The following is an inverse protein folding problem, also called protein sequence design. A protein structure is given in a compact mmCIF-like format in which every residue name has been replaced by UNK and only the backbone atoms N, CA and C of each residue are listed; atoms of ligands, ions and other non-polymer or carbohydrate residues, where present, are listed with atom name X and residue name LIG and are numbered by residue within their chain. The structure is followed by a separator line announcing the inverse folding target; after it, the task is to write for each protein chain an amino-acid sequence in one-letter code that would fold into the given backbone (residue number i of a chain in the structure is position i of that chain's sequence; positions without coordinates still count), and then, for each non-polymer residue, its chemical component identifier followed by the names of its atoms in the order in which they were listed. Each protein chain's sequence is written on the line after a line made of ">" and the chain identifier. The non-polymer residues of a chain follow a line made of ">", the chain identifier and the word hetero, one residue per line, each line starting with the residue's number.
data_IF_395898671123
#
_entry.id   IF_395898671123
#
_cell.length_a   1.000
_cell.length_b   1.000
_cell.length_c   1.000
_cell.angle_alpha   90.00
_cell.angle_beta   90.00
_cell.angle_gamma   90.00
#
_symmetry.space_group_name_H-M   'P 1'
#
loop_
_entity.id
_entity.type
_entity.pdbx_description
1 polymer ?
#
# COMPACT_ATOMS: atom_id res chain seq x y z
N UNK A 1 23.90 -70.36 80.95
CA UNK A 1 25.15 -69.80 79.61
C UNK A 1 23.72 -69.69 78.46
N UNK A 2 23.12 -68.24 78.39
CA UNK A 2 22.44 -67.91 77.22
C UNK A 2 23.46 -66.93 76.31
N UNK A 3 22.96 -67.75 74.38
CA UNK A 3 23.69 -66.88 73.50
C UNK A 3 22.63 -65.92 73.21
N UNK A 4 23.08 -64.80 72.64
CA UNK A 4 22.45 -63.68 72.04
C UNK A 4 22.67 -64.25 70.44
N UNK A 5 21.06 -63.98 70.17
CA UNK A 5 21.28 -63.64 68.49
C UNK A 5 21.72 -62.84 67.88
N UNK A 6 22.37 -63.16 66.48
CA UNK A 6 22.90 -62.09 65.45
C UNK A 6 22.27 -60.92 65.09
N UNK A 7 22.79 -59.73 65.16
CA UNK A 7 22.14 -58.61 64.26
C UNK A 7 22.04 -58.79 62.83
N UNK A 8 20.50 -58.46 62.11
CA UNK A 8 21.00 -58.29 60.85
C UNK A 8 20.99 -56.68 60.57
N UNK A 9 22.21 -56.71 59.43
CA UNK A 9 22.59 -55.36 59.30
C UNK A 9 21.75 -55.41 57.81
N UNK A 10 21.00 -53.95 57.76
CA UNK A 10 20.37 -52.97 57.11
C UNK A 10 21.47 -52.51 56.09
N UNK A 11 21.40 -52.40 55.08
CA UNK A 11 22.61 -51.66 53.79
C UNK A 11 21.52 -50.69 53.86
N UNK A 12 21.96 -49.33 53.65
CA UNK A 12 21.28 -48.30 53.13
C UNK A 12 22.30 -47.98 51.34
N UNK A 13 21.56 -48.29 50.65
CA UNK A 13 22.24 -47.89 49.49
C UNK A 13 21.59 -48.36 48.01
N UNK A 14 20.25 -47.32 48.04
CA UNK A 14 19.29 -47.34 47.37
C UNK A 14 18.37 -46.49 47.44
N UNK A 15 18.81 -44.79 47.58
CA UNK A 15 17.54 -44.17 47.29
C UNK A 15 18.24 -42.83 47.04
N UNK A 16 19.30 -42.74 46.03
CA UNK A 16 19.66 -40.86 45.62
C UNK A 16 20.01 -40.97 44.51
N UNK A 17 19.92 -41.52 42.89
CA UNK A 17 20.10 -41.54 42.07
C UNK A 17 18.75 -41.34 40.95
N UNK A 18 17.55 -40.91 41.59
CA UNK A 18 16.27 -40.18 40.47
C UNK A 18 15.77 -38.73 41.05
N UNK A 19 16.85 -38.20 41.29
CA UNK A 19 16.12 -36.71 41.70
C UNK A 19 17.09 -35.57 40.27
N UNK A 20 18.29 -36.01 39.93
CA UNK A 20 18.94 -35.18 38.97
C UNK A 20 18.66 -35.62 37.70
N UNK A 21 17.76 -36.24 36.72
CA UNK A 21 17.61 -36.91 35.60
C UNK A 21 16.39 -35.67 34.80
N UNK A 22 15.79 -34.76 36.18
CA UNK A 22 14.65 -34.22 35.59
C UNK A 22 14.45 -32.69 35.10
N UNK A 23 15.71 -31.71 35.65
CA UNK A 23 16.06 -30.63 35.53
C UNK A 23 16.74 -29.93 34.25
N UNK A 24 17.22 -31.08 33.53
CA UNK A 24 17.95 -30.63 31.97
C UNK A 24 17.31 -30.64 30.80
N UNK A 25 15.99 -30.89 30.61
CA UNK A 25 15.04 -30.66 29.75
C UNK A 25 14.46 -29.44 28.88
N UNK A 26 14.24 -28.50 29.63
CA UNK A 26 13.48 -26.73 29.91
C UNK A 26 14.26 -25.95 29.16
N UNK A 27 15.29 -26.48 28.53
CA UNK A 27 15.66 -24.63 27.91
C UNK A 27 16.44 -25.68 26.09
N UNK A 28 15.25 -26.56 25.48
CA UNK A 28 15.11 -25.86 24.85
C UNK A 28 14.66 -24.99 23.99
N UNK A 29 15.56 -23.70 23.52
CA UNK A 29 14.91 -22.55 23.04
C UNK A 29 13.85 -23.35 22.18
N UNK A 30 12.61 -22.64 22.35
CA UNK A 30 11.86 -22.57 20.81
C UNK A 30 12.68 -21.59 19.80
N UNK A 31 12.50 -22.83 18.70
CA UNK A 31 13.18 -21.92 17.47
C UNK A 31 13.44 -20.62 16.92
N UNK A 32 13.96 -19.88 16.97
CA UNK A 32 13.71 -18.62 16.89
C UNK A 32 13.67 -18.85 15.16
N UNK A 33 12.41 -18.68 14.65
CA UNK A 33 11.94 -19.22 13.65
C UNK A 33 12.63 -17.35 12.85
N UNK A 34 13.73 -17.59 12.86
CA UNK A 34 14.37 -15.95 11.95
C UNK A 34 13.52 -16.62 10.40
N UNK A 35 12.56 -15.26 9.95
CA UNK A 35 11.49 -15.11 9.40
C UNK A 35 12.01 -15.41 7.91
N UNK A 36 12.18 -15.52 6.88
CA UNK A 36 12.69 -16.17 5.55
C UNK A 36 12.48 -14.63 5.13
N UNK A 37 14.38 -13.57 4.85
CA UNK A 37 13.85 -12.39 4.02
C UNK A 37 14.57 -13.07 2.91
N UNK A 38 13.52 -12.44 1.55
CA UNK A 38 13.99 -12.47 0.00
C UNK A 38 14.84 -10.61 -0.35
N UNK A 39 15.21 -10.35 -0.74
CA UNK A 39 15.61 -9.20 -1.46
C UNK A 39 15.29 -9.18 -3.15
N UNK A 40 14.33 -8.67 -3.47
CA UNK A 40 14.41 -8.20 -4.99
C UNK A 40 15.26 -7.02 -5.46
N UNK A 41 15.84 -6.48 -6.91
CA UNK A 41 16.16 -4.90 -6.78
C UNK A 41 15.79 -4.95 -8.41
N UNK A 42 15.62 -3.67 -8.70
CA UNK A 42 15.56 -2.89 -9.69
C UNK A 42 16.18 -2.10 -10.20
N UNK A 43 16.84 -1.62 -11.58
CA UNK A 43 17.15 -3.06 -12.76
C UNK A 43 17.16 -4.41 -12.25
N UNK A 44 16.78 -5.20 -12.83
CA UNK A 44 17.17 -6.69 -12.34
C UNK A 44 18.31 -6.95 -12.92
N UNK A 45 19.36 -7.56 -11.69
CA UNK A 45 20.48 -8.16 -11.43
C UNK A 45 20.22 -9.90 -12.34
N UNK A 46 21.73 -9.80 -12.46
CA UNK A 46 22.11 -11.52 -13.36
C UNK A 46 21.58 -12.55 -11.72
N UNK A 47 20.54 -13.21 -12.05
CA UNK A 47 20.17 -14.23 -10.98
C UNK A 47 19.57 -13.95 -9.63
N UNK A 48 18.92 -12.64 -9.67
CA UNK A 48 18.13 -12.00 -9.01
C UNK A 48 16.64 -12.41 -9.58
N UNK A 49 15.66 -11.80 -8.64
CA UNK A 49 14.68 -12.10 -8.78
C UNK A 49 13.75 -10.08 -8.87
N UNK A 50 12.41 -10.52 -9.86
CA UNK A 50 12.00 -9.06 -10.94
C UNK A 50 11.18 -8.75 -9.53
N UNK A 51 11.51 -7.77 -9.07
CA UNK A 51 10.16 -7.23 -7.95
C UNK A 51 8.50 -7.52 -8.37
N UNK A 52 8.08 -7.06 -9.52
CA UNK A 52 7.12 -7.12 -9.90
C UNK A 52 6.94 -8.14 -9.83
N UNK A 53 7.73 -9.20 -11.02
CA UNK A 53 7.39 -10.96 -11.06
C UNK A 53 6.79 -11.27 -9.61
N UNK A 54 7.39 -11.15 -8.35
CA UNK A 54 7.64 -11.40 -7.07
C UNK A 54 6.04 -10.52 -6.00
N UNK A 55 5.80 -9.42 -6.52
CA UNK A 55 4.96 -9.07 -6.25
C UNK A 55 3.04 -9.81 -6.79
N UNK A 56 3.27 -10.26 -8.04
CA UNK A 56 2.19 -11.20 -8.74
C UNK A 56 2.48 -11.94 -8.13
N UNK A 57 3.20 -12.88 -7.84
CA UNK A 57 2.94 -14.07 -7.42
C UNK A 57 2.74 -14.49 -5.81
N UNK A 58 3.11 -13.32 -4.85
CA UNK A 58 2.53 -13.35 -3.81
C UNK A 58 1.28 -12.77 -3.75
N UNK A 59 0.29 -12.40 -4.82
CA UNK A 59 -1.17 -11.91 -4.84
C UNK A 59 -1.92 -13.09 -5.12
N UNK A 60 -1.34 -13.89 -6.22
CA UNK A 60 -1.77 -15.07 -6.54
C UNK A 60 -1.86 -16.06 -5.68
N UNK A 61 -0.56 -15.99 -5.03
CA UNK A 61 -0.54 -17.00 -3.95
C UNK A 61 -1.53 -17.03 -2.70
N UNK A 62 -1.74 -15.74 -2.61
CA UNK A 62 -2.75 -15.07 -1.65
C UNK A 62 -4.18 -16.60 -1.56
N UNK A 63 -4.34 -16.74 -0.30
CA UNK A 63 -5.83 -17.34 -0.19
C UNK A 63 -6.52 -16.47 1.05
N UNK A 64 -6.34 -15.78 1.83
CA UNK A 64 -7.08 -15.08 2.89
C UNK A 64 -7.15 -13.91 2.43
N UNK A 65 -6.22 -12.90 3.08
CA UNK A 65 -5.98 -11.40 2.66
C UNK A 65 -4.64 -10.57 1.79
N UNK A 66 -5.48 -9.61 1.07
CA UNK A 66 -4.25 -9.11 0.69
C UNK A 66 -4.52 -7.37 1.14
N UNK A 67 -3.73 -6.69 2.03
CA UNK A 67 -3.60 -5.42 2.31
C UNK A 67 -2.81 -4.66 2.02
N UNK A 68 -2.79 -3.38 0.75
CA UNK A 68 -2.31 -2.74 0.21
C UNK A 68 -2.07 -1.75 1.14
N UNK A 69 -0.97 -0.62 1.12
CA UNK A 69 -0.56 0.59 1.36
C UNK A 69 0.10 0.74 0.63
N UNK A 70 0.01 1.82 -0.80
CA UNK A 70 0.86 2.16 -1.87
C UNK A 70 0.66 3.61 -1.84
N UNK A 71 1.96 4.39 -2.33
CA UNK A 71 1.73 6.01 -2.83
C UNK A 71 1.45 6.07 -3.73
N UNK A 72 2.45 5.12 -5.27
CA UNK A 72 1.96 5.31 -6.54
C UNK A 72 1.88 3.81 -7.57
N UNK A 73 0.68 3.72 -7.77
CA UNK A 73 0.01 2.50 -8.27
C UNK A 73 -0.85 2.35 -9.14
N UNK A 74 0.36 2.01 -10.32
CA UNK A 74 0.09 2.25 -11.48
C UNK A 74 0.27 1.15 -12.28
N UNK A 75 1.02 0.00 -12.28
CA UNK A 75 0.97 -0.86 -12.34
C UNK A 75 -0.10 -1.74 -13.38
N UNK A 76 -0.84 -1.80 -14.56
CA UNK A 76 -1.88 -2.27 -14.80
C UNK A 76 -1.97 -4.31 -14.52
N UNK A 77 -0.48 -4.62 -14.83
CA UNK A 77 -0.35 -6.08 -14.23
C UNK A 77 -0.90 -6.61 -12.80
N UNK A 78 0.06 -5.56 -11.54
CA UNK A 78 -0.60 -5.78 -10.46
C UNK A 78 -1.90 -5.51 -10.05
N UNK A 79 -2.34 -4.23 -10.27
CA UNK A 79 -3.43 -4.01 -10.32
C UNK A 79 -4.81 -5.21 -11.37
N UNK A 80 -4.31 -6.14 -12.20
CA UNK A 80 -5.01 -7.00 -12.68
C UNK A 80 -5.08 -8.29 -11.69
N UNK A 81 -3.98 -8.55 -11.06
CA UNK A 81 -3.39 -9.83 -10.04
C UNK A 81 -4.49 -9.27 -9.29
N UNK A 82 -4.50 -8.36 -8.45
CA UNK A 82 -5.00 -7.85 -7.36
C UNK A 82 -6.75 -7.85 -7.38
N UNK A 83 -7.18 -7.53 -8.54
CA UNK A 83 -8.62 -7.62 -9.31
C UNK A 83 -8.61 -9.34 -8.94
N UNK A 84 -7.95 -10.38 -9.44
CA UNK A 84 -8.31 -11.15 -9.87
C UNK A 84 -8.30 -12.02 -8.65
N UNK A 85 -7.54 -11.82 -7.62
CA UNK A 85 -7.34 -12.42 -6.26
C UNK A 85 -8.83 -12.25 -5.54
N UNK A 86 -9.18 -10.79 -5.56
CA UNK A 86 -10.50 -10.47 -5.65
C UNK A 86 -11.84 -11.35 -5.40
N UNK A 87 -11.44 -11.37 -7.75
CA UNK A 87 -12.34 -12.03 -7.79
C UNK A 87 -12.18 -13.69 -7.11
N UNK A 88 -11.33 -14.20 -7.04
CA UNK A 88 -11.08 -15.35 -6.27
C UNK A 88 -11.78 -15.67 -4.93
N UNK A 89 -12.31 -14.68 -3.86
CA UNK A 89 -12.88 -14.56 -2.96
C UNK A 89 -11.90 -14.23 -1.85
N UNK A 90 -10.84 -13.48 -2.08
CA UNK A 90 -9.61 -13.54 -1.41
C UNK A 90 -9.88 -11.23 -0.79
N UNK A 91 -10.18 -11.55 0.70
CA UNK A 91 -10.06 -9.95 0.77
C UNK A 91 -8.98 -8.96 0.58
N UNK A 92 -9.38 -8.47 -0.53
CA UNK A 92 -8.24 -7.51 -1.07
C UNK A 92 -8.66 -6.22 -0.51
N UNK A 93 -8.23 -5.02 -0.21
CA UNK A 93 -8.28 -3.78 0.15
C UNK A 93 -6.81 -2.83 0.39
N UNK A 94 -6.95 -1.78 -0.51
CA UNK A 94 -5.97 -0.56 -0.64
C UNK A 94 -6.61 0.99 -0.01
N UNK A 95 -5.23 1.27 0.49
CA UNK A 95 -5.20 2.58 0.80
C UNK A 95 -3.83 3.26 -0.44
N UNK A 96 -4.14 4.17 -1.02
CA UNK A 96 -3.75 5.01 -1.89
C UNK A 96 -3.62 6.47 -1.51
N UNK A 97 -2.56 6.91 -1.70
CA UNK A 97 -2.25 8.51 -1.25
C UNK A 97 -2.92 9.07 -2.42
N UNK A 98 -3.43 10.45 -2.07
CA UNK A 98 -4.54 11.15 -2.44
C UNK A 98 -4.01 11.57 -3.43
N UNK A 99 -2.35 12.01 -4.01
CA UNK A 99 -1.86 13.04 -5.18
C UNK A 99 -1.87 11.45 -6.05
N UNK A 100 -2.27 10.30 -6.24
CA UNK A 100 -2.81 9.17 -7.16
C UNK A 100 -3.86 9.36 -7.65
N UNK A 101 -4.95 10.28 -6.80
CA UNK A 101 -6.27 10.72 -7.63
C UNK A 101 -5.93 11.94 -8.57
N UNK A 102 -4.69 12.82 -8.48
CA UNK A 102 -4.43 14.15 -8.61
C UNK A 102 -3.71 13.89 -9.54
N UNK A 103 -2.61 13.04 -10.14
CA UNK A 103 -1.72 12.43 -11.10
C UNK A 103 -2.71 11.87 -11.77
N UNK A 104 -3.39 10.65 -11.62
CA UNK A 104 -3.72 9.85 -12.66
C UNK A 104 -5.02 10.06 -13.65
N UNK A 105 -4.44 11.50 -14.34
CA UNK A 105 -5.79 11.14 -15.32
C UNK A 105 -5.75 10.44 -16.70
N UNK A 106 -4.79 9.54 -16.58
CA UNK A 106 -4.79 8.90 -18.14
C UNK A 106 -5.78 7.94 -17.98
N UNK A 107 -6.24 7.77 -19.35
CA UNK A 107 -7.30 6.17 -19.51
C UNK A 107 -6.91 5.28 -19.06
N UNK A 108 -5.74 5.36 -17.86
CA UNK A 108 -5.53 3.90 -17.52
C UNK A 108 -5.52 3.74 -15.65
N UNK A 109 -6.67 4.75 -15.70
CA UNK A 109 -6.61 4.93 -13.99
C UNK A 109 -6.76 3.35 -13.23
N UNK A 110 -5.62 3.22 -12.99
CA UNK A 110 -5.12 1.91 -11.78
C UNK A 110 -6.73 1.51 -10.58
N UNK A 111 -6.52 2.85 -10.13
CA UNK A 111 -7.38 3.21 -8.61
C UNK A 111 -8.74 2.98 -9.56
N UNK A 112 -9.45 3.32 -10.50
CA UNK A 112 -10.96 3.31 -11.00
C UNK A 112 -10.42 1.84 -11.31
N UNK A 113 -10.00 1.22 -11.63
CA UNK A 113 -9.81 -0.03 -11.77
C UNK A 113 -10.08 -1.07 -11.21
N UNK A 114 -8.98 -0.86 -9.80
CA UNK A 114 -9.46 -1.71 -8.33
C UNK A 114 -10.56 -1.54 -8.31
N UNK A 115 -10.97 0.11 -8.02
CA UNK A 115 -12.62 -0.23 -7.03
C UNK A 115 -13.56 -0.91 -8.41
N UNK A 116 -13.79 -0.31 -9.69
CA UNK A 116 -14.82 -0.92 -10.67
C UNK A 116 -14.48 -2.67 -10.52
N UNK A 117 -13.09 -3.39 -10.19
CA UNK A 117 -12.84 -4.49 -10.02
C UNK A 117 -13.48 -5.46 -8.91
N UNK A 118 -14.16 -4.10 -7.67
CA UNK A 118 -14.37 -4.17 -6.76
C UNK A 118 -13.82 -4.77 -5.46
N UNK A 119 -12.33 -4.45 -5.67
CA UNK A 119 -11.62 -3.97 -4.42
C UNK A 119 -11.64 -2.71 -3.49
N UNK A 120 -12.24 -2.88 -2.22
CA UNK A 120 -12.07 -1.45 -1.98
C UNK A 120 -10.98 -0.99 -2.08
N UNK A 121 -11.54 0.78 -2.15
CA UNK A 121 -9.85 1.55 -2.33
C UNK A 121 -10.59 2.58 -0.89
N UNK A 122 -9.23 2.61 -0.13
CA UNK A 122 -9.22 4.20 1.04
C UNK A 122 -8.61 5.12 0.13
N UNK A 123 -8.35 6.27 -0.13
CA UNK A 123 -7.64 7.34 0.36
C UNK A 123 -7.42 8.05 1.71
N UNK A 124 -6.17 8.16 1.53
CA UNK A 124 -4.99 8.44 2.76
C UNK A 124 -5.34 10.18 3.02
N UNK A 125 -5.65 10.37 3.71
CA UNK A 125 -6.49 12.35 3.84
C UNK A 125 -5.53 13.05 4.91
N UNK A 126 -4.45 12.04 5.57
CA UNK A 126 -3.70 12.27 6.97
C UNK A 126 -2.85 13.33 6.02
N UNK A 127 -2.71 14.72 6.82
CA UNK A 127 -1.55 15.66 6.67
C UNK A 127 -0.10 15.35 6.14
N UNK A 128 0.64 15.17 5.01
CA UNK A 128 1.91 14.89 4.31
C UNK A 128 1.14 14.09 3.57
N UNK A 129 2.74 12.95 3.35
CA UNK A 129 2.77 11.61 1.92
C UNK A 129 2.41 10.75 2.56
N UNK A 130 1.40 10.03 2.70
CA UNK A 130 1.34 8.36 2.40
C UNK A 130 2.74 7.66 1.53
N UNK A 131 3.52 7.70 1.89
CA UNK A 131 4.61 7.24 1.08
C UNK A 131 5.27 6.21 1.39
N UNK A 132 4.28 5.24 1.55
CA UNK A 132 4.39 3.63 2.29
C UNK A 132 4.38 3.35 0.39
N UNK A 133 4.94 1.87 0.76
CA UNK A 133 5.53 0.82 -0.49
C UNK A 133 4.96 -0.54 0.56
N UNK A 134 3.65 -0.93 0.54
CA UNK A 134 3.44 -1.96 1.82
C UNK A 134 2.19 -2.98 1.17
N UNK A 135 2.40 -3.98 0.99
CA UNK A 135 1.44 -5.06 1.11
C UNK A 135 2.00 -6.26 2.06
N UNK A 136 0.35 -6.56 2.45
CA UNK A 136 0.85 -7.86 3.66
C UNK A 136 0.02 -9.23 2.95
N UNK A 137 0.24 -9.86 3.01
CA UNK A 137 -0.54 -11.34 2.44
C UNK A 137 -0.95 -12.09 3.56
N UNK A 138 -1.87 -12.77 3.34
CA UNK A 138 -2.34 -13.87 4.37
C UNK A 138 -1.81 -13.34 6.03
N UNK A 139 -1.94 -12.52 6.40
CA UNK A 139 -1.35 -11.95 7.62
C UNK A 139 -0.03 -12.84 8.47
N UNK A 140 1.05 -13.20 7.20
CA UNK A 140 2.49 -13.89 7.27
C UNK A 140 3.16 -13.41 6.49
N UNK A 141 3.07 -12.66 5.87
CA UNK A 141 4.04 -11.79 4.97
C UNK A 141 3.76 -10.41 4.48
N UNK A 142 4.99 -10.20 4.80
CA UNK A 142 5.52 -8.15 4.82
C UNK A 142 6.26 -8.14 3.12
N UNK A 143 5.48 -7.51 2.43
CA UNK A 143 6.22 -6.74 1.30
C UNK A 143 6.16 -5.63 1.62
N UNK A 144 7.64 -5.08 1.13
CA UNK A 144 7.96 -3.41 1.56
C UNK A 144 9.54 -2.89 0.85
N UNK A 145 9.67 -1.98 0.92
CA UNK A 145 11.01 -1.43 -0.18
C UNK A 145 10.52 0.13 -0.40
N UNK A 146 11.45 0.48 -1.55
CA UNK A 146 11.21 1.37 -2.49
C UNK A 146 10.14 1.40 -3.11
N UNK A 147 10.18 -0.01 -3.90
CA UNK A 147 9.68 -0.25 -5.32
C UNK A 147 8.13 0.66 -4.86
N UNK A 148 7.74 1.52 -6.00
CA UNK A 148 6.51 1.67 -6.45
C UNK A 148 5.89 0.67 -7.15
N UNK A 149 4.39 0.68 -7.11
CA UNK A 149 3.91 0.06 -8.54
C UNK A 149 3.57 0.42 -9.58
N UNK A 150 4.67 0.73 -10.03
CA UNK A 150 4.60 2.08 -11.49
C UNK A 150 5.86 1.15 -12.42
N UNK A 151 5.19 1.73 -13.73
CA UNK A 151 6.23 1.40 -14.80
C UNK A 151 7.66 1.74 -14.93
N UNK A 152 7.87 2.87 -13.85
CA UNK A 152 9.21 3.63 -13.89
C UNK A 152 10.29 2.57 -12.82
N UNK A 153 9.24 2.67 -11.59
CA UNK A 153 9.68 1.72 -10.44
C UNK A 153 10.34 0.00 -11.27
N UNK A 154 9.36 -0.73 -12.00
CA UNK A 154 9.72 -1.64 -13.10
C UNK A 154 10.87 -1.18 -13.94
N UNK A 155 11.26 -0.56 -14.82
CA UNK A 155 12.14 -0.31 -15.94
C UNK A 155 12.80 1.01 -15.93
N UNK A 156 12.64 1.78 -15.09
CA UNK A 156 13.63 2.78 -15.06
C UNK A 156 14.71 2.80 -13.78
N UNK A 157 14.19 3.06 -12.31
CA UNK A 157 14.66 3.46 -11.52
C UNK A 157 15.51 2.24 -10.54
N UNK A 158 16.27 2.82 -9.49
CA UNK A 158 16.91 1.56 -8.66
C UNK A 158 15.81 1.98 -7.63
N UNK A 159 15.19 0.37 -7.64
CA UNK A 159 14.50 0.44 -6.66
C UNK A 159 14.98 -0.98 -5.83
N UNK A 160 14.76 -1.40 -4.03
CA UNK A 160 14.28 -2.36 -3.78
C UNK A 160 13.04 -2.53 -3.13
N UNK A 161 12.92 -4.61 -3.21
CA UNK A 161 11.72 -4.42 -2.59
C UNK A 161 12.08 -5.79 -1.37
N UNK A 162 11.67 -6.06 -0.55
CA UNK A 162 11.92 -6.79 0.34
C UNK A 162 10.77 -7.94 0.42
N UNK A 163 10.55 -9.12 0.57
CA UNK A 163 9.75 -10.25 0.66
C UNK A 163 10.04 -11.14 2.44
N UNK A 164 9.14 -10.29 3.91
CA UNK A 164 9.68 -10.78 5.05
C UNK A 164 8.26 -11.83 5.61
N UNK A 165 8.60 -13.42 5.01
CA UNK A 165 7.56 -14.34 6.01
C UNK A 165 8.12 -14.49 7.39
N UNK A 166 7.43 -13.41 8.23
CA UNK A 166 7.22 -13.24 9.58
C UNK A 166 5.39 -12.36 9.94
N UNK A 167 5.22 -13.58 10.96
CA UNK A 167 3.58 -13.36 10.98
C UNK A 167 3.58 -12.40 12.38
N UNK A 168 4.34 -12.09 13.32
CA UNK A 168 4.54 -10.95 13.93
C UNK A 168 4.90 -9.45 13.48
N UNK A 169 5.79 -10.30 12.91
CA UNK A 169 6.08 -8.71 11.76
C UNK A 169 4.65 -8.40 11.29
N UNK A 170 4.28 -8.98 10.09
CA UNK A 170 2.88 -8.93 9.62
C UNK A 170 1.72 -8.42 10.29
N UNK A 171 1.88 -8.65 11.41
CA UNK A 171 0.21 -8.30 12.34
C UNK A 171 0.72 -6.59 13.16
N UNK A 172 1.94 -6.30 13.05
CA UNK A 172 2.46 -4.72 13.63
C UNK A 172 1.98 -4.14 12.34
N UNK A 173 2.42 -4.76 10.98
CA UNK A 173 2.19 -4.00 9.84
C UNK A 173 0.50 -3.90 9.56
N UNK A 174 -0.26 -4.84 9.94
CA UNK A 174 -1.66 -4.57 9.70
C UNK A 174 -2.79 -3.65 11.35
N UNK A 175 -1.94 -3.83 11.78
CA UNK A 175 -2.20 -2.95 12.90
C UNK A 175 -1.74 -1.60 12.45
N UNK A 176 -0.67 -1.23 11.76
CA UNK A 176 -0.56 0.26 11.64
C UNK A 176 -1.68 0.10 9.96
N UNK A 177 -1.46 -0.46 9.12
CA UNK A 177 -2.31 -0.37 8.14
C UNK A 177 -3.88 -0.57 8.35
N UNK A 178 -4.57 -0.66 9.65
CA UNK A 178 -5.78 -0.58 10.50
C UNK A 178 -6.22 0.94 11.07
N UNK A 179 -4.92 1.56 11.66
CA UNK A 179 -4.83 3.05 11.94
C UNK A 179 -4.86 4.04 10.73
N UNK A 180 -4.36 3.22 10.38
CA UNK A 180 -4.39 4.18 9.06
C UNK A 180 -5.50 4.62 7.87
N UNK A 181 -5.95 3.13 7.52
CA UNK A 181 -7.60 3.21 7.00
C UNK A 181 -8.57 3.74 7.76
N UNK A 182 -8.44 3.72 8.89
CA UNK A 182 -9.75 4.45 10.33
C UNK A 182 -9.18 5.76 9.94
N UNK A 183 -8.38 6.34 9.36
CA UNK A 183 -8.22 8.34 8.64
C UNK A 183 -8.22 7.75 7.65
N UNK A 184 -8.42 6.65 6.58
CA UNK A 184 -8.59 7.28 5.36
C UNK A 184 -9.85 7.37 4.95
N UNK A 185 -10.18 7.88 3.48
CA UNK A 185 -11.72 7.63 2.82
C UNK A 185 -12.28 7.17 1.73
N UNK A 186 -13.30 6.35 2.11
CA UNK A 186 -13.61 5.98 0.57
C UNK A 186 -13.45 6.09 -0.58
N UNK A 187 -12.84 5.51 -1.60
CA UNK A 187 -12.29 6.61 -3.04
C UNK A 187 -13.97 7.23 -3.39
N UNK A 188 -15.16 6.62 -3.16
CA UNK A 188 -16.38 7.35 -3.90
C UNK A 188 -17.05 8.53 -2.90
N UNK A 189 -16.46 8.17 -2.24
CA UNK A 189 -16.98 9.83 -1.01
C UNK A 189 -15.78 10.96 -1.14
N UNK A 190 -14.45 10.41 -1.46
CA UNK A 190 -13.71 11.37 -1.90
C UNK A 190 -13.68 12.21 -3.32
N UNK A 191 -14.16 11.08 -4.22
CA UNK A 191 -14.48 11.82 -5.61
C UNK A 191 -15.83 12.91 -5.84
N UNK A 192 -16.88 12.55 -5.34
CA UNK A 192 -18.21 13.16 -4.65
C UNK A 192 -17.58 14.92 -3.63
N UNK A 193 -16.38 14.59 -2.80
CA UNK A 193 -16.20 15.84 -2.24
C UNK A 193 -15.28 16.29 -3.28
N UNK A 194 -14.54 16.12 -3.82
CA UNK A 194 -14.20 16.63 -5.40
C UNK A 194 -14.53 17.35 -6.15
N UNK A 195 -16.14 16.49 -7.08
CA UNK A 195 -16.75 17.43 -7.71
C UNK A 195 -17.41 18.39 -6.68
N UNK A 196 -18.12 18.19 -5.67
CA UNK A 196 -18.84 19.12 -4.78
C UNK A 196 -17.55 20.32 -4.62
N UNK A 197 -16.42 20.33 -4.47
CA UNK A 197 -15.40 21.49 -4.04
C UNK A 197 -15.19 21.92 -5.52
N UNK A 198 -15.11 21.65 -6.79
CA UNK A 198 -15.50 22.14 -8.28
C UNK A 198 -16.63 22.65 -8.74
N UNK A 199 -17.67 22.00 -7.86
CA UNK A 199 -19.03 23.01 -7.52
C UNK A 199 -19.17 24.10 -6.73
N UNK A 200 -18.90 23.89 -5.73
CA UNK A 200 -18.29 25.09 -4.76
C UNK A 200 -16.96 25.91 -4.97
N UNK A 201 -16.48 25.83 -6.29
CA UNK A 201 -15.95 27.24 -6.84
C UNK A 201 -16.49 28.27 -6.68
N UNK A 202 -16.27 29.05 -6.31
CA UNK A 202 -17.17 30.70 -5.89
C UNK A 202 -18.28 30.70 -7.08
N UNK A 203 -19.10 31.32 -7.34
CA UNK A 203 -20.11 31.38 -8.41
C UNK A 203 -19.31 32.37 -9.00
N UNK A 204 -18.87 32.31 -10.41
CA UNK A 204 -18.17 32.57 -11.33
C UNK A 204 -18.02 34.33 -11.37
N UNK A 205 -17.11 35.31 -10.64
CA UNK A 205 -16.94 36.35 -11.42
C UNK A 205 -17.44 36.65 -13.07
N UNK A 206 -18.83 37.03 -13.38
CA UNK A 206 -19.45 36.87 -14.54
C UNK A 206 -18.35 37.41 -15.34
N UNK A 207 -18.25 36.30 -16.33
CA UNK A 207 -16.90 35.95 -17.56
C UNK A 207 -16.63 34.87 -17.89
N UNK A 208 -16.40 35.13 -19.35
CA UNK A 208 -16.04 33.26 -19.88
C UNK A 208 -14.77 32.66 -19.28
N UNK A 209 -14.54 31.44 -19.16
CA UNK A 209 -13.55 30.70 -18.36
C UNK A 209 -12.20 30.81 -19.80
N UNK A 210 -11.40 31.41 -19.52
CA UNK A 210 -10.52 31.26 -20.77
C UNK A 210 -9.22 30.52 -21.10
N UNK A 211 -8.92 29.65 -21.74
CA UNK A 211 -7.47 28.78 -21.71
C UNK A 211 -6.53 28.83 -22.47
N UNK A 212 -5.34 28.65 -21.77
CA UNK A 212 -4.40 29.54 -23.40
C UNK A 212 -3.84 28.31 -23.60
N UNK A 213 -4.27 28.24 -24.87
CA UNK A 213 -4.08 27.23 -26.15
C UNK A 213 -2.44 27.01 -26.14
N UNK A 214 -1.27 27.52 -25.51
CA UNK A 214 0.21 26.85 -25.26
C UNK A 214 0.39 25.99 -24.49
N UNK A 215 -0.25 26.77 -23.14
CA UNK A 215 0.00 26.03 -21.82
C UNK A 215 -0.94 24.69 -21.91
N UNK A 216 -2.34 24.97 -22.14
CA UNK A 216 -3.13 23.82 -21.78
C UNK A 216 -3.76 24.25 -20.52
N UNK A 217 -3.62 25.62 -19.95
CA UNK A 217 -4.55 26.10 -18.62
C UNK A 217 -5.47 26.84 -18.74
N UNK A 218 -6.39 26.80 -17.97
CA UNK A 218 -7.72 27.79 -18.12
C UNK A 218 -7.66 28.87 -17.06
N UNK A 219 -8.38 29.77 -17.18
CA UNK A 219 -8.31 30.84 -16.11
C UNK A 219 -9.75 31.35 -16.16
N UNK A 220 -10.36 31.68 -14.64
CA UNK A 220 -11.52 32.61 -14.68
C UNK A 220 -11.44 34.09 -14.44
N UNK A 221 -12.14 34.38 -14.63
CA UNK A 221 -12.44 36.36 -14.14
C UNK A 221 -11.51 36.48 -12.72
N UNK A 222 -10.97 37.42 -12.26
CA UNK A 222 -10.12 37.58 -11.57
C UNK A 222 -8.56 36.41 -11.12
N UNK A 223 -8.62 36.11 -11.87
CA UNK A 223 -6.97 34.97 -12.03
C UNK A 223 -5.97 35.81 -12.30
N UNK A 224 -4.93 36.49 -11.81
CA UNK A 224 -3.69 36.96 -11.89
C UNK A 224 -3.24 37.30 -13.40
N UNK A 225 -3.77 36.53 -14.35
CA UNK A 225 -3.19 35.98 -15.43
C UNK A 225 -4.16 35.68 -16.70
N UNK A 226 -5.41 36.36 -16.20
CA UNK A 226 -6.79 35.88 -16.98
C UNK A 226 -6.44 36.86 -18.42
N UNK A 227 -6.59 38.24 -17.77
CA UNK A 227 -6.14 39.17 -19.26
C UNK A 227 -5.05 39.30 -20.27
N UNK A 228 -4.09 38.36 -19.17
CA UNK A 228 -2.55 38.36 -19.82
C UNK A 228 -2.09 37.45 -20.95
N UNK A 229 -3.46 36.51 -21.05
CA UNK A 229 -3.24 35.38 -21.94
C UNK A 229 -3.43 36.36 -23.54
N UNK A 230 -2.08 36.11 -24.56
CA UNK A 230 -2.60 36.41 -25.52
C UNK A 230 -3.40 36.37 -26.88
N UNK A 231 -4.17 37.40 -27.18
CA UNK A 231 -5.41 36.64 -27.92
C UNK A 231 -5.10 35.62 -28.73
N UNK A 232 -4.43 35.52 -29.17
CA UNK A 232 -4.09 34.47 -30.41
C UNK A 232 -4.01 33.18 -29.72
N UNK A 233 -3.83 33.17 -28.42
CA UNK A 233 -3.21 31.83 -27.42
C UNK A 233 -4.86 31.91 -26.78
N UNK A 234 -5.86 32.51 -27.22
CA UNK A 234 -7.02 32.37 -26.18
C UNK A 234 -7.99 31.23 -26.79
N UNK A 235 -9.09 30.42 -25.69
CA UNK A 235 -9.98 29.67 -26.22
C UNK A 235 -10.90 29.49 -25.13
N UNK A 236 -12.30 30.08 -25.13
CA UNK A 236 -13.18 31.20 -24.92
C UNK A 236 -14.10 29.63 -24.04
N UNK A 237 -14.42 29.26 -23.37
CA UNK A 237 -15.25 28.04 -22.69
C UNK A 237 -16.51 28.45 -21.83
N UNK A 238 -17.45 27.82 -21.90
CA UNK A 238 -18.82 28.36 -21.03
C UNK A 238 -18.84 28.27 -19.51
N UNK A 239 -18.06 27.07 -19.30
CA UNK A 239 -17.71 26.39 -17.96
C UNK A 239 -16.28 25.82 -17.87
N UNK A 240 -15.47 25.21 -17.06
CA UNK A 240 -14.44 24.99 -16.34
C UNK A 240 -14.51 23.59 -16.71
N UNK A 241 -16.00 22.70 -16.81
CA UNK A 241 -16.00 21.27 -17.38
C UNK A 241 -15.83 21.57 -18.64
N UNK A 242 -16.08 22.37 -19.42
CA UNK A 242 -15.72 22.35 -21.05
C UNK A 242 -14.30 22.96 -21.43
N UNK A 243 -13.73 23.62 -20.75
CA UNK A 243 -12.45 23.08 -20.64
C UNK A 243 -11.53 21.87 -20.17
N UNK A 244 -12.12 21.67 -19.24
CA UNK A 244 -11.20 20.13 -18.68
C UNK A 244 -11.92 19.23 -19.68
N UNK A 245 -13.11 18.77 -20.22
CA UNK A 245 -13.10 18.57 -21.56
C UNK A 245 -12.72 18.54 -23.08
N UNK A 246 -11.97 19.97 -23.00
CA UNK A 246 -11.15 20.26 -23.86
C UNK A 246 -9.53 19.72 -23.14
N UNK A 247 -9.61 19.40 -22.57
CA UNK A 247 -7.81 18.84 -22.29
C UNK A 247 -6.84 20.32 -21.23
N UNK A 248 -8.00 21.00 -21.12
CA UNK A 248 -7.55 22.18 -20.12
C UNK A 248 -7.04 21.89 -18.48
N UNK A 249 -6.14 22.15 -18.12
CA UNK A 249 -6.02 22.45 -16.54
C UNK A 249 -6.68 23.71 -15.72
N UNK A 250 -6.92 23.76 -14.59
CA UNK A 250 -7.13 24.86 -13.75
C UNK A 250 -5.77 25.62 -13.52
N UNK A 251 -5.77 27.00 -13.73
CA UNK A 251 -4.45 27.52 -12.80
C UNK A 251 -4.42 27.30 -11.20
N UNK A 252 -3.40 27.31 -10.91
CA UNK A 252 -2.94 27.15 -9.49
C UNK A 252 -3.06 28.28 -8.70
N UNK A 253 -2.73 29.26 -9.05
CA UNK A 253 -2.65 30.28 -8.37
C UNK A 253 -4.07 31.52 -8.63
N UNK A 254 -4.83 31.44 -9.15
CA UNK A 254 -6.75 31.29 -8.92
C UNK A 254 -6.69 31.73 -7.72
N UNK A 255 -7.89 32.70 -7.36
CA UNK A 255 -7.90 32.41 -5.73
C UNK A 255 -9.52 31.44 -5.56
#
# INVERSE_FOLDING_TARGET
>A
MMGLPPRLGIKPTAVRLLTVALLATMLAGAPAFAGQIQACFSPLLPGGCDPRATVIEAITGARKTVLVQMYALTSRQIVSALVNAKHRGVDVRAIVDRRQLEEDRSDTNAVARLASGGVPVLVDTVPGLMHDKIMIVDGATVITGSFNYTWSAEHRNAENLLVIHDATLAAEYTQNWNLRAARSRPLAASAQAASRSAQAAPAAAAGPIIGNRRSMIYQWPGCPYYDKIAPGNRASFQNAQAAQAAGYRPAKNCP
#
